data_IF_175525414879
#
_entry.id   IF_175525414879
#
_cell.length_a   1.000
_cell.length_b   1.000
_cell.length_c   1.000
_cell.angle_alpha   90.00
_cell.angle_beta   90.00
_cell.angle_gamma   90.00
#
_symmetry.space_group_name_H-M   'P 1'
#
loop_
_entity.id
_entity.type
_entity.pdbx_description
1 polymer ?
#
# COMPACT_ATOMS: atom_id res chain seq x y z
N UNK A 1 50.51 -21.09 -31.05
CA UNK A 1 50.53 -19.52 -30.68
C UNK A 1 49.83 -18.41 -31.72
N UNK A 2 48.24 -18.83 -31.50
CA UNK A 2 47.35 -17.62 -32.54
C UNK A 2 46.07 -18.04 -32.04
N UNK A 3 45.68 -16.76 -31.80
CA UNK A 3 44.10 -16.22 -31.48
C UNK A 3 42.90 -16.59 -32.53
N UNK A 4 42.27 -17.34 -31.71
CA UNK A 4 40.65 -17.30 -33.04
C UNK A 4 39.63 -17.83 -32.57
N UNK A 5 38.70 -16.84 -31.63
CA UNK A 5 37.31 -17.42 -31.76
C UNK A 5 36.25 -17.89 -31.23
N UNK A 6 35.05 -17.71 -30.91
CA UNK A 6 34.09 -18.30 -30.62
C UNK A 6 33.01 -19.81 -29.71
N UNK A 7 32.37 -19.57 -29.07
CA UNK A 7 31.11 -20.76 -28.70
C UNK A 7 30.50 -20.11 -27.69
N UNK A 8 29.13 -19.50 -27.57
CA UNK A 8 28.10 -20.22 -27.96
C UNK A 8 27.52 -21.01 -26.93
N UNK A 9 26.46 -20.44 -26.49
CA UNK A 9 25.29 -20.74 -25.45
C UNK A 9 24.99 -22.56 -25.61
N UNK A 10 25.41 -22.66 -24.20
CA UNK A 10 25.16 -24.37 -23.90
C UNK A 10 24.29 -24.30 -22.48
N UNK A 11 23.52 -23.99 -22.02
CA UNK A 11 22.03 -25.40 -21.76
C UNK A 11 22.17 -25.89 -20.51
N UNK A 12 20.62 -25.29 -20.21
CA UNK A 12 20.62 -25.76 -18.56
C UNK A 12 18.70 -25.96 -18.94
N UNK A 13 18.79 -27.50 -19.58
CA UNK A 13 17.21 -27.95 -19.80
C UNK A 13 17.30 -29.23 -18.58
N UNK A 14 16.52 -29.34 -17.10
CA UNK A 14 16.91 -29.86 -16.26
C UNK A 14 15.56 -29.46 -15.41
N UNK A 15 14.48 -30.50 -15.85
CA UNK A 15 12.98 -29.85 -15.35
C UNK A 15 12.59 -30.65 -14.07
N UNK A 16 12.15 -29.20 -13.24
CA UNK A 16 10.93 -29.54 -12.42
C UNK A 16 10.04 -28.52 -12.70
N UNK A 17 8.65 -28.83 -12.78
CA UNK A 17 7.81 -27.51 -12.72
C UNK A 17 7.65 -27.27 -11.04
N UNK A 18 7.99 -25.95 -10.88
CA UNK A 18 7.43 -25.74 -9.68
C UNK A 18 6.24 -26.23 -9.22
N UNK A 19 6.07 -26.41 -8.57
CA UNK A 19 4.86 -27.27 -7.94
C UNK A 19 4.55 -26.04 -7.41
N UNK A 20 3.12 -25.86 -7.35
CA UNK A 20 1.69 -24.92 -7.03
C UNK A 20 1.98 -25.13 -5.62
N UNK A 21 3.46 -24.78 -4.45
CA UNK A 21 3.38 -25.01 -2.96
C UNK A 21 2.33 -23.43 -2.69
N UNK A 22 0.88 -24.26 -2.56
CA UNK A 22 0.03 -23.25 -1.73
C UNK A 22 0.68 -23.23 -0.12
N UNK A 23 1.06 -21.77 -0.31
CA UNK A 23 1.27 -21.26 0.94
C UNK A 23 0.48 -20.17 1.46
N UNK A 24 -0.54 -20.41 2.18
CA UNK A 24 -1.51 -19.43 2.82
C UNK A 24 -1.00 -18.50 3.37
N UNK A 25 -0.58 -16.94 3.20
CA UNK A 25 -0.30 -15.76 3.44
C UNK A 25 -0.67 -15.90 4.97
N UNK A 26 0.20 -16.17 5.74
CA UNK A 26 -0.01 -16.06 7.28
C UNK A 26 0.99 -15.43 7.90
N UNK A 27 0.55 -14.21 7.61
CA UNK A 27 1.81 -13.29 8.75
C UNK A 27 1.29 -11.59 8.11
N UNK A 28 0.48 -11.30 9.19
CA UNK A 28 0.80 -9.68 9.07
C UNK A 28 1.49 -9.12 9.67
N UNK A 29 2.22 -8.28 8.11
CA UNK A 29 2.98 -7.39 8.72
C UNK A 29 2.87 -6.28 8.98
N UNK A 30 3.29 -5.67 10.04
CA UNK A 30 3.01 -4.21 10.42
C UNK A 30 4.18 -3.25 10.42
N UNK A 31 4.05 -2.51 10.07
CA UNK A 31 5.43 -1.54 10.01
C UNK A 31 5.15 -1.24 11.16
N UNK A 32 6.06 -1.58 12.27
CA UNK A 32 6.51 -0.84 13.58
C UNK A 32 7.07 0.36 13.78
N UNK A 33 8.14 0.33 13.09
CA UNK A 33 9.27 1.67 12.91
C UNK A 33 9.44 2.01 11.59
N UNK A 34 9.43 3.33 11.41
CA UNK A 34 9.32 4.29 10.25
C UNK A 34 11.35 4.74 10.75
N UNK A 35 12.26 4.79 9.63
CA UNK A 35 13.31 5.49 9.40
C UNK A 35 13.17 6.71 8.36
N UNK A 36 13.82 8.05 8.68
CA UNK A 36 13.28 8.54 7.71
C UNK A 36 14.71 10.45 7.96
N UNK A 37 15.32 10.50 7.11
CA UNK A 37 16.16 11.97 7.60
C UNK A 37 16.03 13.01 7.80
N UNK A 38 14.68 13.53 7.67
CA UNK A 38 13.98 14.72 7.16
C UNK A 38 13.80 15.64 6.27
N UNK A 39 14.98 15.41 5.38
CA UNK A 39 16.00 16.62 4.48
C UNK A 39 14.66 16.78 3.44
N UNK A 40 13.70 16.11 2.76
CA UNK A 40 13.05 16.43 1.86
C UNK A 40 11.43 15.88 2.34
N UNK A 41 10.45 16.33 0.70
CA UNK A 41 9.39 16.02 0.95
C UNK A 41 8.73 14.77 1.18
N UNK A 42 9.15 13.63 0.73
CA UNK A 42 9.33 12.24 1.25
C UNK A 42 9.65 11.85 2.52
N UNK A 43 10.31 12.23 3.10
CA UNK A 43 10.71 12.34 4.03
C UNK A 43 10.28 12.77 5.28
N UNK A 44 9.99 13.64 5.19
CA UNK A 44 8.74 14.27 6.26
C UNK A 44 7.58 14.06 5.97
N UNK A 45 7.45 13.37 4.98
CA UNK A 45 5.65 13.11 4.96
C UNK A 45 5.69 11.47 5.70
N UNK A 46 6.53 10.95 5.66
CA UNK A 46 6.81 9.40 6.47
C UNK A 46 6.88 9.98 7.67
N UNK A 47 7.93 10.63 8.21
CA UNK A 47 7.80 11.58 10.17
C UNK A 47 6.22 11.77 10.11
N UNK A 48 5.96 12.61 10.10
CA UNK A 48 4.41 13.49 9.98
C UNK A 48 3.49 12.46 10.35
N UNK A 49 3.06 11.56 8.82
CA UNK A 49 3.32 10.02 9.24
C UNK A 49 2.70 9.17 10.67
N UNK A 50 4.13 9.23 10.57
CA UNK A 50 4.69 7.97 11.89
C UNK A 50 4.30 8.81 13.52
N UNK A 51 4.35 10.41 13.26
CA UNK A 51 4.03 10.90 14.54
C UNK A 51 2.44 10.90 14.71
N UNK A 52 1.64 11.11 13.64
CA UNK A 52 0.20 11.10 13.39
C UNK A 52 -0.76 9.05 13.67
N UNK A 53 0.05 8.30 13.34
CA UNK A 53 -0.62 7.55 13.76
C UNK A 53 0.53 6.48 14.70
N UNK A 54 1.19 7.45 15.69
CA UNK A 54 2.10 6.83 17.46
C UNK A 54 2.89 5.60 16.21
N UNK A 55 3.53 5.79 15.50
CA UNK A 55 4.58 4.25 14.89
C UNK A 55 5.79 4.98 15.39
N UNK A 56 6.85 4.19 16.57
CA UNK A 56 7.52 4.72 16.61
C UNK A 56 8.73 5.31 15.11
N UNK A 57 9.49 6.38 15.48
CA UNK A 57 10.49 6.88 14.17
C UNK A 57 11.43 7.35 14.90
N UNK A 58 12.35 7.22 13.48
CA UNK A 58 13.90 8.02 13.72
C UNK A 58 14.56 8.08 12.79
N UNK A 59 15.89 8.97 12.93
CA UNK A 59 16.94 9.06 11.89
C UNK A 59 18.41 9.96 12.07
N UNK A 60 18.85 9.51 11.29
CA UNK A 60 20.11 10.47 11.23
C UNK A 60 20.07 11.47 9.93
N UNK A 61 20.24 12.27 10.55
CA UNK A 61 19.88 14.01 9.68
C UNK A 61 21.75 14.51 9.46
N UNK A 62 21.79 15.58 8.51
CA UNK A 62 23.36 15.96 8.83
C UNK A 62 23.21 17.33 9.71
N UNK A 63 24.24 17.70 10.04
CA UNK A 63 23.90 19.11 10.83
C UNK A 63 23.83 20.17 10.44
N UNK A 64 23.17 20.55 10.45
CA UNK A 64 22.84 22.37 9.76
C UNK A 64 21.70 22.59 9.42
N UNK A 65 20.51 21.74 9.71
CA UNK A 65 18.93 21.64 9.60
C UNK A 65 18.66 22.38 10.84
N UNK A 66 17.05 22.29 11.08
CA UNK A 66 16.23 23.58 11.61
C UNK A 66 16.32 22.50 12.87
N UNK A 67 16.72 23.00 14.19
CA UNK A 67 17.08 22.45 15.43
C UNK A 67 15.33 22.02 15.64
N UNK A 68 14.42 22.55 15.84
CA UNK A 68 13.19 22.61 16.20
C UNK A 68 12.76 21.42 15.39
N UNK A 69 12.72 21.15 14.19
CA UNK A 69 12.50 20.00 13.20
C UNK A 69 13.15 18.59 13.85
N UNK A 70 14.43 18.91 14.26
CA UNK A 70 15.08 17.59 14.92
C UNK A 70 14.71 17.26 16.15
N UNK A 71 14.41 18.01 17.37
CA UNK A 71 13.43 17.95 18.01
C UNK A 71 12.06 17.32 17.83
N UNK A 72 10.98 17.85 17.17
CA UNK A 72 10.11 17.73 16.88
C UNK A 72 10.25 15.70 16.22
N UNK A 73 10.57 15.51 15.53
CA UNK A 73 10.92 14.19 14.69
C UNK A 73 12.31 13.12 15.30
N UNK A 74 12.60 13.36 16.71
CA UNK A 74 13.81 12.81 17.59
C UNK A 74 14.76 12.51 16.86
N UNK A 75 15.13 12.78 15.79
CA UNK A 75 16.38 13.24 14.89
C UNK A 75 17.96 12.55 15.37
N UNK A 76 18.23 12.30 15.65
CA UNK A 76 20.25 12.39 15.42
C UNK A 76 20.58 12.67 14.41
N UNK A 77 21.24 13.82 15.01
CA UNK A 77 22.21 14.82 14.26
C UNK A 77 23.82 14.17 14.14
N UNK A 78 23.88 13.64 12.68
CA UNK A 78 25.83 13.86 12.02
C UNK A 78 26.23 14.79 12.23
N UNK A 79 27.16 14.92 13.05
CA UNK A 79 28.08 16.15 13.47
C UNK A 79 29.00 16.39 11.98
N UNK A 80 29.60 15.40 11.33
CA UNK A 80 30.22 15.55 10.30
C UNK A 80 29.35 16.55 8.95
N UNK A 81 27.81 17.02 9.19
CA UNK A 81 27.58 17.45 8.06
C UNK A 81 27.25 16.44 7.17
N UNK A 82 27.82 15.12 7.19
CA UNK A 82 27.90 14.63 5.36
C UNK A 82 26.60 13.65 5.70
N UNK A 83 25.67 14.02 4.31
CA UNK A 83 24.78 13.72 3.98
C UNK A 83 24.54 12.16 3.56
N UNK A 84 25.80 11.80 2.93
CA UNK A 84 25.98 10.14 3.01
C UNK A 84 26.29 9.22 3.76
N UNK A 85 26.87 9.93 5.10
CA UNK A 85 26.66 9.19 6.31
C UNK A 85 25.80 8.91 6.94
N UNK A 86 24.78 10.12 7.16
CA UNK A 86 23.31 9.69 7.26
C UNK A 86 22.44 8.85 6.48
N UNK A 87 22.67 9.00 5.80
CA UNK A 87 21.75 7.93 4.45
C UNK A 87 22.54 6.08 4.92
N UNK A 88 23.82 6.14 5.08
CA UNK A 88 24.19 4.92 5.38
C UNK A 88 24.39 4.14 6.29
N UNK A 89 23.65 5.39 7.52
CA UNK A 89 22.98 4.76 8.64
C UNK A 89 21.71 4.37 8.89
N UNK A 90 20.69 5.21 8.31
CA UNK A 90 19.43 4.83 7.96
C UNK A 90 18.80 3.44 7.20
N UNK A 91 19.87 3.40 6.46
CA UNK A 91 20.05 1.97 5.56
C UNK A 91 20.48 1.36 6.44
N UNK A 92 21.34 0.90 7.01
CA UNK A 92 22.31 0.17 8.28
C UNK A 92 21.06 -0.24 8.75
N UNK A 93 20.11 1.02 9.92
CA UNK A 93 19.16 0.60 11.08
C UNK A 93 17.82 -0.16 10.30
N UNK A 94 17.67 -0.19 8.94
CA UNK A 94 16.24 -0.27 8.10
C UNK A 94 16.73 -1.84 8.29
N UNK A 95 15.09 -2.60 7.57
CA UNK A 95 15.06 -4.14 7.38
C UNK A 95 14.93 -3.93 5.73
N UNK A 96 14.05 -2.47 5.61
CA UNK A 96 13.67 -2.57 3.79
C UNK A 96 13.79 -0.82 3.88
N UNK A 97 14.24 -0.51 2.28
CA UNK A 97 14.48 0.68 1.92
C UNK A 97 13.43 1.37 0.64
N UNK A 98 12.54 2.16 1.11
CA UNK A 98 11.63 2.61 0.11
C UNK A 98 12.00 4.43 -0.18
N UNK A 99 11.93 4.17 -1.92
CA UNK A 99 12.64 5.23 -2.50
C UNK A 99 11.51 5.95 -3.37
N UNK A 100 10.32 6.82 -2.81
CA UNK A 100 9.73 7.64 -3.50
C UNK A 100 10.27 9.13 -4.41
N UNK A 101 9.80 9.07 -5.67
CA UNK A 101 10.46 10.39 -5.98
C UNK A 101 9.23 10.59 -7.85
N UNK A 102 9.57 11.25 -8.22
CA UNK A 102 8.68 11.89 -9.02
C UNK A 102 8.62 11.28 -10.24
N UNK A 103 10.77 10.95 -11.07
CA UNK A 103 11.22 10.38 -12.19
C UNK A 103 12.29 10.00 -11.48
N UNK A 104 12.54 8.72 -11.61
CA UNK A 104 14.21 8.03 -11.93
C UNK A 104 15.56 9.14 -12.42
N UNK A 105 16.08 9.41 -12.05
CA UNK A 105 17.45 9.74 -11.92
C UNK A 105 18.69 8.95 -11.45
N UNK A 106 19.23 8.57 -12.65
CA UNK A 106 19.76 7.20 -12.47
C UNK A 106 21.10 8.01 -11.17
N UNK A 107 21.67 9.28 -11.70
CA UNK A 107 22.52 9.85 -10.95
C UNK A 107 22.23 10.13 -9.64
N UNK A 108 21.15 10.31 -8.75
CA UNK A 108 20.94 10.66 -7.78
C UNK A 108 21.01 9.44 -6.67
N UNK A 109 20.39 8.51 -6.89
CA UNK A 109 20.42 7.00 -6.40
C UNK A 109 21.54 6.39 -6.71
N UNK A 110 22.66 6.68 -7.17
CA UNK A 110 23.75 5.28 -7.21
C UNK A 110 24.36 5.11 -6.06
N UNK A 111 24.81 6.37 -5.22
CA UNK A 111 25.23 5.88 -3.80
C UNK A 111 24.25 5.16 -2.64
N UNK A 112 23.02 5.43 -3.00
CA UNK A 112 22.00 4.79 -2.39
C UNK A 112 22.43 3.15 -2.64
N UNK A 113 21.94 2.48 -4.48
CA UNK A 113 21.90 1.43 -4.00
C UNK A 113 23.20 0.64 -4.13
N UNK A 114 24.25 1.21 -4.15
CA UNK A 114 25.65 0.82 -3.73
C UNK A 114 25.50 0.40 -2.51
N UNK A 115 25.26 1.52 -1.36
CA UNK A 115 24.87 1.03 -0.09
C UNK A 115 23.72 0.47 0.43
N UNK A 116 22.81 -0.09 -0.18
CA UNK A 116 21.55 -0.83 -0.10
C UNK A 116 22.16 -2.36 -0.15
N UNK A 117 22.74 -2.74 -1.39
CA UNK A 117 23.58 -4.12 -2.17
C UNK A 117 24.32 -4.10 -1.21
N UNK A 118 25.59 -3.73 -0.56
CA UNK A 118 26.61 -3.91 0.47
C UNK A 118 26.22 -4.08 1.90
N UNK A 119 24.98 -3.66 2.34
CA UNK A 119 24.13 -3.74 3.23
C UNK A 119 22.51 -4.74 3.30
N UNK A 120 23.03 -5.43 2.41
CA UNK A 120 22.02 -6.85 2.21
C UNK A 120 20.67 -6.36 2.38
N UNK A 121 20.28 -5.04 2.51
CA UNK A 121 18.98 -4.44 2.35
C UNK A 121 17.85 -4.53 1.56
N UNK A 122 16.43 -4.80 1.44
CA UNK A 122 15.41 -5.07 0.65
C UNK A 122 15.10 -3.72 0.41
N UNK A 123 14.88 -2.96 -1.10
CA UNK A 123 14.83 -2.19 -1.69
C UNK A 123 13.65 -2.21 -2.65
N UNK A 124 13.23 -1.18 -2.79
CA UNK A 124 12.05 -0.69 -3.51
C UNK A 124 12.16 0.92 -3.91
N UNK A 125 12.13 1.04 -5.59
CA UNK A 125 11.63 2.24 -5.77
C UNK A 125 10.62 2.47 -7.08
N UNK A 126 9.90 3.71 -6.16
CA UNK A 126 8.59 3.81 -6.81
C UNK A 126 8.62 5.38 -7.88
N UNK A 127 8.84 5.19 -9.02
CA UNK A 127 8.40 6.43 -9.89
C UNK A 127 7.50 6.88 -10.03
N UNK A 128 6.77 7.67 -9.02
CA UNK A 128 5.00 8.60 -8.87
C UNK A 128 4.76 8.40 -9.93
N UNK A 129 5.34 9.64 -10.87
CA UNK A 129 4.94 9.84 -12.69
C UNK A 129 4.17 8.79 -13.16
N UNK A 130 4.63 7.49 -12.80
CA UNK A 130 4.78 6.50 -14.33
C UNK A 130 3.58 5.55 -13.37
N UNK A 131 2.94 5.62 -12.60
CA UNK A 131 1.62 4.67 -11.68
C UNK A 131 1.09 5.48 -10.87
N UNK A 132 -0.30 5.35 -11.04
CA UNK A 132 -1.35 6.03 -10.00
C UNK A 132 -0.77 6.07 -8.50
N UNK A 133 -1.60 6.66 -7.72
CA UNK A 133 -1.10 6.39 -6.35
C UNK A 133 -1.34 4.90 -5.50
N UNK A 134 -2.92 5.10 -5.95
CA UNK A 134 -3.40 3.69 -5.49
C UNK A 134 -2.57 2.75 -6.26
N UNK A 135 -1.86 2.22 -7.42
CA UNK A 135 -0.83 1.41 -7.81
C UNK A 135 0.22 1.24 -6.90
N UNK A 136 1.35 2.20 -6.83
CA UNK A 136 1.66 2.86 -5.36
C UNK A 136 1.58 2.07 -4.84
N UNK A 137 0.73 2.20 -3.93
CA UNK A 137 0.21 1.96 -2.24
C UNK A 137 0.13 0.42 -2.66
N UNK A 138 -0.87 -0.69 -3.49
CA UNK A 138 -0.70 -1.48 -3.70
C UNK A 138 0.90 -2.88 -3.66
N UNK A 139 1.44 -1.74 -4.59
CA UNK A 139 3.45 -2.28 -4.72
C UNK A 139 3.69 -2.61 -3.57
N UNK A 140 4.04 -1.29 -2.95
CA UNK A 140 4.63 -1.14 -1.61
C UNK A 140 4.22 -1.91 -0.86
N UNK A 141 2.48 -1.79 -0.19
CA UNK A 141 2.35 -2.98 0.87
C UNK A 141 2.57 -4.75 0.40
N UNK A 142 2.35 -4.70 -0.77
CA UNK A 142 2.90 -6.06 -1.33
C UNK A 142 4.27 -6.35 -0.91
N UNK A 143 5.12 -5.67 -1.40
CA UNK A 143 6.69 -5.53 -0.84
C UNK A 143 6.92 -5.53 0.59
N UNK A 144 6.32 -4.78 1.26
CA UNK A 144 6.08 -5.19 2.39
C UNK A 144 5.87 -6.08 2.88
N UNK A 145 5.16 -6.92 2.69
CA UNK A 145 4.26 -8.01 3.50
C UNK A 145 5.41 -9.27 2.61
N UNK A 146 5.68 -9.34 1.81
CA UNK A 146 6.45 -10.36 0.80
C UNK A 146 8.17 -10.59 1.94
N UNK A 147 8.72 -9.29 1.93
CA UNK A 147 9.74 -9.29 2.52
C UNK A 147 9.75 -8.68 3.96
N UNK A 148 8.83 -8.89 4.55
CA UNK A 148 8.82 -8.78 6.06
C UNK A 148 8.92 -8.10 6.76
N UNK A 149 8.72 -6.58 6.27
CA UNK A 149 9.19 -5.52 6.80
C UNK A 149 8.76 -5.07 7.83
N UNK A 150 9.52 -4.87 8.84
CA UNK A 150 8.77 -4.30 9.91
C UNK A 150 9.26 -2.80 10.42
N UNK A 151 11.31 -2.42 10.20
CA UNK A 151 11.27 -1.20 10.03
C UNK A 151 11.95 -0.70 8.36
N UNK A 152 10.90 0.23 8.63
CA UNK A 152 10.72 0.94 6.70
C UNK A 152 11.55 2.30 7.16
N UNK A 153 12.81 2.04 6.32
CA UNK A 153 13.16 3.61 5.89
C UNK A 153 12.83 4.08 4.41
N UNK A 154 12.29 4.96 4.68
CA UNK A 154 11.02 6.08 3.71
C UNK A 154 12.38 7.52 3.06
N UNK A 155 12.76 7.13 1.71
CA UNK A 155 13.53 8.39 1.68
C UNK A 155 12.70 9.08 -0.08
N UNK A 156 13.51 10.25 -0.40
CA UNK A 156 13.02 10.56 -2.06
C UNK A 156 13.94 11.64 -2.30
N UNK A 157 13.67 12.27 -3.42
CA UNK A 157 14.56 13.24 -3.67
C UNK A 157 14.47 14.53 -2.80
N UNK A 158 15.46 14.84 -2.40
CA UNK A 158 16.02 16.23 -2.01
C UNK A 158 15.68 17.83 -1.80
N UNK A 159 14.74 17.70 -3.34
CA UNK A 159 14.24 18.64 -3.88
C UNK A 159 13.00 19.60 -2.58
N UNK A 160 13.91 19.99 -2.10
CA UNK A 160 12.87 21.25 -0.73
C UNK A 160 12.03 22.17 -1.89
N UNK A 161 10.42 22.19 -1.64
CA UNK A 161 9.32 22.90 -2.32
C UNK A 161 8.31 22.40 -3.27
N UNK A 162 8.00 21.25 -3.17
CA UNK A 162 7.05 20.61 -4.05
C UNK A 162 5.54 20.12 -2.97
N UNK A 163 4.83 21.28 -2.63
CA UNK A 163 3.93 20.78 -2.05
C UNK A 163 2.88 19.59 -2.07
N UNK A 164 3.09 19.89 -3.63
CA UNK A 164 2.47 18.20 -4.45
C UNK A 164 3.02 17.05 -4.29
N UNK A 165 4.28 17.03 -3.89
CA UNK A 165 4.99 15.57 -3.35
C UNK A 165 5.09 15.23 -2.17
N UNK A 166 4.86 16.10 -1.30
CA UNK A 166 4.95 16.00 0.71
C UNK A 166 3.20 15.31 0.51
N UNK A 167 1.81 15.76 0.01
CA UNK A 167 0.59 15.66 -0.19
C UNK A 167 0.41 14.16 -0.82
N UNK A 168 0.97 13.84 -2.31
CA UNK A 168 1.19 12.22 -2.99
C UNK A 168 1.77 11.74 -1.93
N UNK A 169 2.98 11.35 -1.42
CA UNK A 169 3.77 10.71 -0.84
C UNK A 169 3.06 10.38 0.73
N UNK A 170 2.46 11.46 1.42
CA UNK A 170 1.54 10.70 2.52
C UNK A 170 0.09 10.26 2.08
N UNK A 171 -0.50 10.57 1.38
CA UNK A 171 -1.68 9.89 0.82
C UNK A 171 -0.92 8.29 0.74
N UNK A 172 -0.07 8.01 -0.33
CA UNK A 172 0.28 6.83 -0.59
C UNK A 172 0.54 5.92 0.96
N UNK A 173 1.60 6.23 1.58
CA UNK A 173 1.80 5.78 2.31
C UNK A 173 1.00 5.70 3.75
N UNK A 174 -0.14 6.45 3.78
CA UNK A 174 -1.53 6.43 4.79
C UNK A 174 -2.09 5.14 4.18
N UNK A 175 -2.63 5.49 2.69
CA UNK A 175 -2.84 3.67 1.81
C UNK A 175 -2.48 2.35 2.24
N UNK A 176 -0.94 2.58 2.25
CA UNK A 176 0.28 1.47 2.34
C UNK A 176 0.23 1.01 4.05
N UNK A 177 0.06 1.78 5.37
CA UNK A 177 -0.65 1.63 6.09
C UNK A 177 -1.65 1.18 6.30
N UNK A 178 -2.78 1.31 5.71
CA UNK A 178 -4.02 1.17 6.10
C UNK A 178 -4.19 -0.36 5.32
N UNK A 179 -3.60 -0.69 3.89
CA UNK A 179 -3.14 -1.70 3.63
C UNK A 179 -2.54 -2.89 4.64
N UNK A 180 -1.42 -2.66 5.30
CA UNK A 180 -0.79 -4.03 6.05
C UNK A 180 -1.21 -3.30 7.29
N UNK A 181 -2.12 -2.65 7.77
CA UNK A 181 -3.16 -2.69 8.98
C UNK A 181 -4.32 -3.83 8.94
N UNK A 182 -4.94 -3.80 7.87
CA UNK A 182 -6.08 -4.78 7.48
C UNK A 182 -6.00 -6.29 7.45
N UNK A 183 -5.99 -6.50 8.93
CA UNK A 183 -5.73 -7.72 9.40
C UNK A 183 -5.90 -8.05 10.60
N UNK A 184 -5.81 -6.34 11.52
CA UNK A 184 -6.30 -6.13 13.08
C UNK A 184 -7.44 -5.12 13.29
N UNK A 185 -8.07 -5.03 12.79
CA UNK A 185 -9.25 -4.30 13.68
C UNK A 185 -10.93 -4.78 12.95
N UNK A 186 -11.43 -6.20 13.36
CA UNK A 186 -13.03 -6.50 12.82
C UNK A 186 -12.79 -6.17 11.34
N UNK A 187 -14.48 -7.33 10.76
CA UNK A 187 -14.01 -6.97 9.47
C UNK A 187 -15.11 -5.59 9.60
N UNK A 188 -15.25 -5.19 8.40
CA UNK A 188 -16.22 -3.63 8.71
C UNK A 188 -17.11 -3.79 9.07
N UNK A 189 -17.76 -5.00 8.96
CA UNK A 189 -18.98 -5.32 10.01
C UNK A 189 -18.73 -5.84 11.01
N UNK A 190 -17.91 -6.18 11.79
CA UNK A 190 -17.31 -6.05 13.02
C UNK A 190 -17.59 -7.88 13.48
N UNK A 191 -18.04 -8.64 12.54
CA UNK A 191 -18.47 -10.35 12.96
C UNK A 191 -17.45 -10.59 11.71
N UNK A 192 -16.56 -11.95 12.33
CA UNK A 192 -16.04 -12.92 11.36
C UNK A 192 -16.57 -13.70 10.42
N UNK A 193 -15.60 -13.62 9.21
CA UNK A 193 -16.17 -13.75 7.78
C UNK A 193 -16.88 -15.46 7.83
N UNK A 194 -17.61 -15.87 8.54
CA UNK A 194 -18.72 -16.92 8.15
C UNK A 194 -19.29 -16.96 6.75
N UNK A 195 -19.75 -17.32 6.55
CA UNK A 195 -20.33 -17.52 4.94
C UNK A 195 -22.29 -17.29 5.59
N UNK A 196 -22.66 -16.56 4.99
CA UNK A 196 -23.79 -15.98 5.50
C UNK A 196 -25.03 -16.83 5.11
N UNK A 197 -25.60 -16.74 5.63
CA UNK A 197 -27.34 -17.80 5.70
C UNK A 197 -28.57 -17.32 5.99
N UNK A 198 -29.54 -17.14 4.87
CA UNK A 198 -28.96 -16.90 3.73
C UNK A 198 -27.95 -15.99 3.01
N UNK A 199 -27.17 -16.18 1.99
CA UNK A 199 -26.46 -15.19 1.19
C UNK A 199 -27.11 -14.47 0.19
N UNK A 200 -26.85 -13.51 -0.02
CA UNK A 200 -27.55 -12.71 -0.68
C UNK A 200 -27.62 -12.86 -2.11
N UNK A 201 -28.45 -12.63 -2.78
CA UNK A 201 -28.81 -13.18 -4.31
C UNK A 201 -28.81 -12.41 -5.24
N UNK A 202 -28.64 -11.12 -5.00
CA UNK A 202 -29.06 -9.70 -5.61
C UNK A 202 -27.77 -8.92 -5.34
N UNK A 203 -27.23 -7.88 -6.18
CA UNK A 203 -26.56 -6.55 -5.95
C UNK A 203 -27.65 -5.41 -4.92
N UNK A 204 -28.30 -5.82 -5.13
CA UNK A 204 -29.77 -5.11 -3.91
C UNK A 204 -29.42 -5.45 -2.32
N UNK A 205 -29.60 -6.99 -2.47
CA UNK A 205 -29.56 -7.16 -1.43
C UNK A 205 -28.47 -7.57 -0.56
N UNK A 206 -26.95 -7.76 -1.25
CA UNK A 206 -25.90 -7.34 -0.70
C UNK A 206 -25.48 -6.32 -0.23
N UNK A 207 -26.03 -4.75 -1.11
CA UNK A 207 -25.47 -3.67 -0.61
C UNK A 207 -26.85 -3.40 0.61
N UNK A 208 -27.91 -4.14 0.72
CA UNK A 208 -28.51 -3.62 2.17
C UNK A 208 -27.90 -4.10 3.07
N UNK A 209 -27.34 -5.66 2.77
CA UNK A 209 -26.63 -5.91 3.90
C UNK A 209 -25.62 -5.57 4.39
N UNK A 210 -25.19 -4.72 3.27
CA UNK A 210 -23.38 -4.10 4.10
C UNK A 210 -24.08 -2.73 4.90
N UNK A 211 -24.92 -2.21 4.19
CA UNK A 211 -25.22 -0.73 4.68
C UNK A 211 -25.81 -1.04 6.05
N UNK A 212 -26.44 -2.33 6.59
CA UNK A 212 -27.03 -2.66 7.57
C UNK A 212 -25.71 -2.64 9.08
N UNK A 213 -24.89 -3.79 8.11
CA UNK A 213 -24.10 -3.92 9.06
C UNK A 213 -22.22 -3.04 8.82
N UNK A 214 -22.41 -1.68 8.51
CA UNK A 214 -21.68 -0.94 8.23
C UNK A 214 -21.34 0.15 9.26
N UNK A 215 -20.57 0.33 10.50
CA UNK A 215 -21.04 1.45 11.53
C UNK A 215 -20.89 3.08 10.31
N UNK A 216 -22.12 3.72 10.49
CA UNK A 216 -22.28 5.41 10.30
C UNK A 216 -21.09 6.21 9.82
N UNK A 217 -19.93 5.82 10.26
CA UNK A 217 -18.68 6.34 10.52
C UNK A 217 -18.23 5.90 8.74
N UNK A 218 -18.56 4.39 9.07
CA UNK A 218 -17.62 3.95 7.24
C UNK A 218 -18.83 4.34 5.94
N UNK A 219 -19.77 4.28 6.31
CA UNK A 219 -20.72 4.90 5.52
C UNK A 219 -20.49 5.79 4.96
N UNK A 220 -19.93 6.73 6.07
CA UNK A 220 -19.90 8.52 5.74
C UNK A 220 -18.48 8.63 4.56
N UNK A 221 -17.64 7.68 5.18
CA UNK A 221 -16.02 7.68 4.50
C UNK A 221 -16.97 7.18 2.86
N UNK A 222 -17.21 5.81 2.99
CA UNK A 222 -17.71 5.25 1.65
C UNK A 222 -18.72 6.72 0.68
N UNK A 223 -19.27 6.98 1.46
CA UNK A 223 -20.23 7.92 0.59
C UNK A 223 -19.16 9.05 -0.31
N UNK A 224 -18.55 9.45 0.91
CA UNK A 224 -17.36 10.80 0.15
C UNK A 224 -16.11 10.42 -0.72
N UNK A 225 -15.97 9.54 -0.88
CA UNK A 225 -14.91 8.42 -2.04
C UNK A 225 -14.96 8.62 -3.23
N UNK A 226 -14.28 8.98 -4.24
CA UNK A 226 -14.18 9.30 -5.86
C UNK A 226 -13.72 7.67 -6.43
N UNK A 227 -14.71 7.67 -7.36
CA UNK A 227 -14.36 6.44 -8.30
C UNK A 227 -12.99 5.11 -8.01
N UNK A 228 -11.99 6.32 -8.20
CA UNK A 228 -10.60 6.13 -8.27
C UNK A 228 -10.22 5.29 -6.59
N UNK A 229 -10.68 5.62 -5.47
CA UNK A 229 -10.68 5.47 -3.87
C UNK A 229 -11.00 3.86 -3.81
N UNK A 230 -12.17 3.37 -4.69
CA UNK A 230 -13.30 2.22 -4.29
C UNK A 230 -12.18 1.07 -4.79
N UNK A 231 -11.52 1.63 -5.13
CA UNK A 231 -10.05 -0.06 -5.34
C UNK A 231 -9.55 -0.43 -4.04
N UNK A 232 -9.06 0.78 -2.96
CA UNK A 232 -9.12 0.68 -2.00
C UNK A 232 -9.52 -0.81 -1.12
N UNK A 233 -11.02 -0.32 -1.42
CA UNK A 233 -11.94 -1.47 -0.66
C UNK A 233 -12.44 -2.89 -0.95
N UNK A 234 -11.67 -3.10 -2.40
CA UNK A 234 -11.61 -4.55 -2.33
C UNK A 234 -10.57 -5.14 -1.75
N UNK A 235 -9.63 -5.00 -1.38
CA UNK A 235 -8.74 -5.44 -0.71
C UNK A 235 -9.86 -5.81 0.95
N UNK A 236 -10.16 -4.86 1.48
CA UNK A 236 -10.83 -4.78 2.28
C UNK A 236 -11.93 -5.60 2.53
N UNK A 237 -13.02 -4.97 2.29
CA UNK A 237 -14.52 -4.94 1.58
C UNK A 237 -14.91 -5.83 0.82
N UNK A 238 -14.14 -6.10 -0.07
CA UNK A 238 -14.04 -6.69 -1.07
C UNK A 238 -13.40 -8.56 -0.93
N UNK A 239 -12.63 -8.82 0.18
CA UNK A 239 -12.35 -9.81 0.72
C UNK A 239 -13.43 -10.55 1.53
N UNK A 240 -13.67 -9.51 2.07
CA UNK A 240 -15.33 -9.95 3.10
C UNK A 240 -16.52 -9.90 2.46
N UNK A 241 -16.82 -9.74 1.06
CA UNK A 241 -17.76 -10.02 0.01
C UNK A 241 -17.44 -11.59 -0.35
N UNK A 242 -16.36 -11.56 -0.61
CA UNK A 242 -16.02 -13.11 -1.02
C UNK A 242 -15.93 -13.93 -0.54
N UNK A 243 -15.69 -13.67 0.70
CA UNK A 243 -15.54 -14.74 1.85
C UNK A 243 -16.98 -14.89 2.29
N UNK A 244 -17.83 -14.34 2.53
CA UNK A 244 -19.26 -14.38 3.44
C UNK A 244 -20.17 -14.40 2.19
N UNK A 245 -20.05 -13.87 1.00
CA UNK A 245 -21.65 -14.19 -0.14
C UNK A 245 -21.55 -15.20 -0.79
N UNK A 246 -20.78 -16.43 -0.36
CA UNK A 246 -20.89 -17.54 -1.11
C UNK A 246 -20.11 -17.50 -2.57
N UNK A 247 -19.53 -16.40 -3.21
CA UNK A 247 -18.65 -16.23 -4.33
C UNK A 247 -17.69 -17.65 -4.62
N UNK A 248 -17.31 -18.24 -3.89
CA UNK A 248 -16.48 -19.61 -3.59
C UNK A 248 -17.66 -21.02 -3.53
N UNK A 249 -18.80 -20.69 -3.32
CA UNK A 249 -19.59 -21.76 -2.92
C UNK A 249 -20.55 -22.10 -3.76
N UNK A 250 -20.54 -21.16 -5.05
CA UNK A 250 -21.77 -21.85 -5.68
C UNK A 250 -23.06 -20.47 -5.83
N UNK A 251 -22.43 -19.14 -5.18
CA UNK A 251 -23.69 -18.08 -5.81
C UNK A 251 -23.89 -17.26 -7.12
N UNK A 252 -24.43 -18.56 -7.70
CA UNK A 252 -24.78 -17.89 -9.23
C UNK A 252 -25.65 -16.66 -9.72
N UNK A 253 -26.73 -16.50 -8.76
CA UNK A 253 -27.71 -15.59 -8.41
C UNK A 253 -27.20 -14.66 -8.46
N UNK A 254 -26.18 -14.61 -7.53
CA UNK A 254 -25.38 -13.45 -7.14
C UNK A 254 -24.74 -12.75 -8.18
N UNK A 255 -23.80 -13.57 -8.57
CA UNK A 255 -22.71 -13.42 -9.96
C UNK A 255 -23.67 -13.13 -11.23
N UNK A 256 -24.71 -13.33 -11.38
CA UNK A 256 -25.71 -13.56 -12.67
C UNK A 256 -26.53 -12.03 -12.52
N UNK A 257 -26.57 -11.17 -11.36
CA UNK A 257 -26.93 -10.32 -10.43
C UNK A 257 -26.46 -9.11 -10.79
N UNK A 258 -24.41 -9.57 -10.36
CA UNK A 258 -23.29 -8.69 -11.32
C UNK A 258 -23.50 -8.48 -12.26
N UNK A 259 -23.50 -9.43 -13.00
CA UNK A 259 -23.21 -9.36 -14.88
C UNK A 259 -24.13 -8.54 -15.43
N UNK A 260 -25.61 -8.99 -14.99
CA UNK A 260 -26.76 -7.64 -15.72
C UNK A 260 -26.14 -6.31 -15.30
N UNK A 261 -25.40 -5.82 -14.56
CA UNK A 261 -24.96 -4.23 -13.80
C UNK A 261 -23.74 -4.35 -14.66
N UNK A 262 -22.94 -5.30 -14.98
CA UNK A 262 -21.43 -4.94 -15.48
C UNK A 262 -21.26 -4.66 -17.20
N UNK A 263 -22.11 -4.83 -17.52
CA UNK A 263 -22.06 -4.74 -18.81
C UNK A 263 -22.07 -6.22 -19.69
N UNK A 264 -21.88 -6.21 -20.88
CA UNK A 264 -21.65 -7.29 -21.97
C UNK A 264 -20.77 -8.46 -22.21
N UNK A 265 -19.47 -7.95 -20.46
CA UNK A 265 -18.77 -9.03 -20.40
C UNK A 265 -19.29 -10.35 -19.18
N UNK A 266 -19.11 -11.69 -19.22
CA UNK A 266 -19.27 -12.38 -18.26
C UNK A 266 -18.23 -11.90 -17.29
N UNK A 267 -18.56 -11.22 -15.58
CA UNK A 267 -17.80 -11.30 -14.64
C UNK A 267 -16.88 -12.68 -13.74
N UNK A 268 -15.82 -12.79 -13.58
CA UNK A 268 -15.14 -13.45 -12.28
C UNK A 268 -15.44 -13.09 -11.27
N UNK A 269 -15.02 -14.37 -10.45
CA UNK A 269 -15.75 -14.26 -8.83
C UNK A 269 -14.59 -13.27 -8.40
N UNK A 270 -13.42 -12.62 -9.29
CA UNK A 270 -12.79 -11.97 -8.38
C UNK A 270 -13.01 -10.43 -8.73
N UNK A 271 -13.86 -10.67 -9.81
CA UNK A 271 -14.61 -9.24 -10.18
C UNK A 271 -15.72 -8.54 -9.64
N UNK A 272 -16.71 -9.49 -9.19
CA UNK A 272 -17.82 -9.63 -8.42
C UNK A 272 -17.51 -8.59 -7.15
N UNK A 273 -16.63 -8.38 -6.84
CA UNK A 273 -17.09 -8.07 -5.05
C UNK A 273 -16.78 -5.95 -5.64
N UNK A 274 -16.25 -5.56 -6.71
CA UNK A 274 -15.82 -4.45 -7.06
C UNK A 274 -17.47 -4.03 -7.61
N UNK A 275 -18.21 -4.57 -8.29
CA UNK A 275 -19.40 -4.13 -8.70
C UNK A 275 -20.70 -4.18 -7.82
N UNK A 276 -20.22 -4.90 -6.73
CA UNK A 276 -21.08 -4.72 -5.28
C UNK A 276 -20.45 -2.95 -4.60
N UNK A 277 -19.49 -3.35 -4.22
CA UNK A 277 -18.47 -2.08 -3.70
C UNK A 277 -19.21 -0.83 -4.29
N UNK A 278 -19.15 -1.00 -5.57
CA UNK A 278 -19.48 0.87 -6.73
C UNK A 278 -21.00 0.23 -6.32
N UNK A 279 -21.79 -0.50 -6.34
CA UNK A 279 -23.35 -0.36 -5.98
C UNK A 279 -23.87 0.37 -4.73
N UNK A 280 -22.57 -0.20 -3.97
CA UNK A 280 -22.76 0.21 -2.08
C UNK A 280 -22.79 2.06 -2.41
N UNK A 281 -21.70 2.19 -3.01
CA UNK A 281 -21.44 3.49 -3.35
C UNK A 281 -22.06 4.90 -3.78
N UNK A 282 -22.32 3.99 -4.87
CA UNK A 282 -23.86 4.85 -5.65
C UNK A 282 -25.11 5.31 -4.85
N UNK A 283 -25.27 4.36 -3.98
CA UNK A 283 -26.61 4.20 -2.57
C UNK A 283 -26.23 5.01 -1.71
N UNK A 284 -25.21 4.91 -1.18
CA UNK A 284 -24.45 5.63 -0.01
C UNK A 284 -24.44 7.58 -0.48
N UNK A 285 -23.67 7.57 -1.84
CA UNK A 285 -23.93 8.86 -2.15
C UNK A 285 -24.71 10.13 -1.98
N UNK A 286 -25.88 10.04 -2.09
CA UNK A 286 -27.06 10.89 -1.82
C UNK A 286 -27.86 10.85 -0.40
N UNK A 287 -27.54 9.80 0.01
CA UNK A 287 -28.32 9.77 1.11
C UNK A 287 -27.11 10.09 2.46
N UNK A 288 -26.37 10.66 2.53
CA UNK A 288 -25.18 10.96 3.37
C UNK A 288 -24.54 12.56 3.26
N UNK A 289 -25.24 13.16 1.96
CA UNK A 289 -24.67 14.94 1.83
C UNK A 289 -25.52 15.46 3.46
N UNK A 290 -24.75 15.90 4.10
CA UNK A 290 -24.76 16.97 5.22
C UNK A 290 -25.50 17.70 5.02
N UNK A 291 -26.94 18.06 5.71
CA UNK A 291 -27.81 18.78 5.32
C UNK A 291 -27.24 19.97 5.97
N UNK A 292 -26.93 21.05 5.84
CA UNK A 292 -26.91 22.52 6.37
C UNK A 292 -28.44 22.70 7.32
N UNK A 293 -28.36 22.41 8.43
CA UNK A 293 -29.22 23.24 9.44
C UNK A 293 -29.05 24.72 9.26
N UNK A 294 -29.89 25.31 8.80
CA UNK A 294 -30.18 27.09 8.86
C UNK A 294 -30.70 27.19 10.41
#
# INVERSE_FOLDING_TARGET
>A
MTRLEKKTFRGYAGSRSPRFINNPMKGIYVIRKIISGGQGPAELAALDLAIKLEIPHKGWTPQGGEPEREAKYQLTVETSGNQAVCMEKNIQDAQGVLVLCPKKNHKTFQLLKKLVNQYNKDFFMVELEKISKFECALNISRWVSENRIEVLYVTGTATRKEKPMYETVLDILETVLYLNQVETSKPITGKPSKPIQPPPRTVEEAVEYLISELPLKDRVVIAHMTFGELGVLNLTLGKYIRDSFGLWSGNDSLVNSCNGRGGAKILLNEEVPMVIIQALWETLKPSHRLRVVK
#
